data_IF_829641775128
#
_entry.id   IF_829641775128
#
_cell.length_a   1.000
_cell.length_b   1.000
_cell.length_c   1.000
_cell.angle_alpha   90.00
_cell.angle_beta   90.00
_cell.angle_gamma   90.00
#
_symmetry.space_group_name_H-M   'P 1'
#
loop_
_entity.id
_entity.type
_entity.pdbx_description
1 polymer ?
#
# COMPACT_ATOMS: atom_id res chain seq x y z
N UNK A 1 -2.44 5.96 -11.34
CA UNK A 1 -2.38 4.51 -11.91
C UNK A 1 -1.84 4.03 -10.23
N UNK A 2 -3.11 2.95 -10.10
CA UNK A 2 -3.00 1.92 -9.38
C UNK A 2 -1.91 0.54 -8.66
N UNK A 3 -1.35 0.12 -7.89
CA UNK A 3 -0.55 -1.08 -8.55
C UNK A 3 -1.17 -2.53 -8.98
N UNK A 4 -2.56 -2.48 -8.98
CA UNK A 4 -2.68 -3.53 -9.74
C UNK A 4 -4.16 -2.79 -10.99
N UNK A 5 -4.13 -3.81 -12.45
CA UNK A 5 -4.95 -2.91 -13.16
C UNK A 5 -6.30 -3.52 -13.36
N UNK A 6 -7.38 -2.76 -13.73
CA UNK A 6 -8.48 -3.24 -13.96
C UNK A 6 -8.88 -4.47 -14.41
N UNK A 7 -7.63 -5.17 -15.59
CA UNK A 7 -8.05 -5.92 -16.08
C UNK A 7 -7.11 -6.98 -14.76
N UNK A 8 -6.19 -7.37 -14.09
CA UNK A 8 -6.01 -8.14 -13.51
C UNK A 8 -6.83 -8.68 -12.58
N UNK A 9 -7.61 -7.05 -11.80
CA UNK A 9 -8.96 -7.82 -11.15
C UNK A 9 -9.83 -8.57 -11.69
N UNK A 10 -10.46 -7.89 -12.99
CA UNK A 10 -11.51 -9.24 -13.95
C UNK A 10 -11.39 -10.50 -13.95
N UNK A 11 -9.89 -10.83 -14.27
CA UNK A 11 -9.11 -11.88 -14.37
C UNK A 11 -10.01 -13.29 -13.38
N UNK A 12 -10.08 -12.48 -12.29
CA UNK A 12 -10.94 -13.30 -11.09
C UNK A 12 -12.13 -13.77 -11.55
N UNK A 13 -13.03 -12.74 -12.50
CA UNK A 13 -14.32 -13.58 -12.44
C UNK A 13 -14.38 -13.63 -13.95
N UNK A 14 -14.26 -14.94 -14.69
CA UNK A 14 -14.11 -15.27 -16.33
C UNK A 14 -15.70 -14.83 -17.15
N UNK A 15 -16.69 -14.56 -15.98
CA UNK A 15 -18.04 -14.66 -16.31
C UNK A 15 -18.51 -13.41 -15.46
N UNK A 16 -17.63 -12.13 -15.34
CA UNK A 16 -18.30 -11.19 -15.00
C UNK A 16 -17.86 -10.01 -16.63
N UNK A 17 -19.48 -9.50 -17.25
CA UNK A 17 -19.33 -8.87 -18.40
C UNK A 17 -19.19 -7.56 -17.87
N UNK A 18 -18.01 -7.07 -18.29
CA UNK A 18 -17.60 -5.78 -18.12
C UNK A 18 -18.53 -4.72 -19.04
N UNK A 19 -18.55 -3.15 -17.99
CA UNK A 19 -19.17 -2.02 -19.13
C UNK A 19 -20.31 -2.26 -19.99
N UNK A 20 -21.40 -3.19 -19.24
CA UNK A 20 -22.56 -3.72 -20.16
C UNK A 20 -23.40 -2.27 -18.70
N UNK A 21 -24.92 -2.36 -19.71
CA UNK A 21 -25.42 -1.62 -18.96
C UNK A 21 -26.25 -2.34 -17.80
N UNK A 22 -26.26 -1.70 -16.70
CA UNK A 22 -26.40 -2.35 -15.44
C UNK A 22 -25.12 -2.93 -14.88
N UNK A 23 -23.94 -3.21 -15.11
CA UNK A 23 -22.58 -3.81 -14.76
C UNK A 23 -21.42 -3.16 -14.57
N UNK A 24 -21.15 -3.26 -13.23
CA UNK A 24 -19.74 -2.46 -12.84
C UNK A 24 -19.26 -2.28 -13.70
N UNK A 25 -18.80 -0.58 -13.87
CA UNK A 25 -18.36 -0.18 -14.13
C UNK A 25 -16.59 -0.16 -14.37
N UNK A 26 -15.54 -0.47 -15.18
CA UNK A 26 -14.06 0.16 -15.03
C UNK A 26 -13.20 1.45 -14.13
N UNK A 27 -14.12 2.09 -14.32
CA UNK A 27 -14.25 3.76 -13.65
C UNK A 27 -14.19 3.07 -12.16
N UNK A 28 -15.58 2.57 -11.62
CA UNK A 28 -16.42 1.81 -10.23
C UNK A 28 -14.54 1.28 -10.10
N UNK A 29 -14.44 0.09 -10.59
CA UNK A 29 -13.23 -0.98 -10.48
C UNK A 29 -12.02 -0.26 -10.25
N UNK A 30 -11.37 0.85 -10.99
CA UNK A 30 -10.37 1.67 -10.88
C UNK A 30 -10.45 2.45 -9.56
N UNK A 31 -11.75 2.92 -8.91
CA UNK A 31 -11.85 3.55 -8.07
C UNK A 31 -11.43 2.47 -6.71
N UNK A 32 -11.60 1.66 -6.87
CA UNK A 32 -11.20 0.97 -5.48
C UNK A 32 -9.70 0.30 -5.49
N UNK A 33 -9.15 0.08 -6.71
CA UNK A 33 -7.68 -0.08 -7.48
C UNK A 33 -6.80 0.93 -6.70
N UNK A 34 -7.73 2.59 -6.66
CA UNK A 34 -7.08 3.64 -6.10
C UNK A 34 -7.05 3.81 -4.40
N UNK A 35 -8.38 3.47 -3.86
CA UNK A 35 -8.53 3.57 -2.39
C UNK A 35 -7.88 2.34 -1.97
N UNK A 36 -7.73 1.17 -2.41
CA UNK A 36 -6.63 0.28 -1.99
C UNK A 36 -5.07 0.17 -1.86
N UNK A 37 -5.01 1.11 -3.11
CA UNK A 37 -3.40 1.50 -3.23
C UNK A 37 -3.61 2.63 -1.97
N UNK A 38 -3.91 3.76 -1.87
CA UNK A 38 -4.42 4.92 -0.82
C UNK A 38 -4.02 4.17 0.85
N UNK A 39 -4.51 2.67 1.01
CA UNK A 39 -5.05 2.52 2.09
C UNK A 39 -2.97 1.54 2.64
N UNK A 40 -2.40 0.85 1.33
CA UNK A 40 -1.46 0.37 1.58
C UNK A 40 -0.01 1.06 1.44
N UNK A 41 -0.12 2.28 0.84
CA UNK A 41 0.50 3.58 0.23
C UNK A 41 0.32 4.11 2.38
N UNK A 42 -0.27 4.35 2.86
CA UNK A 42 -0.10 4.91 4.46
C UNK A 42 0.38 3.79 5.08
N UNK A 43 0.17 2.48 5.16
CA UNK A 43 0.46 1.64 6.03
C UNK A 43 1.84 1.61 5.86
N UNK A 44 2.24 1.63 4.49
CA UNK A 44 3.91 1.25 4.07
C UNK A 44 4.85 2.72 4.30
N UNK A 45 4.06 4.10 4.49
CA UNK A 45 4.47 4.83 5.08
C UNK A 45 5.06 5.02 6.17
N UNK A 46 3.74 4.51 7.44
CA UNK A 46 4.04 4.35 8.55
C UNK A 46 5.25 3.66 9.21
N UNK A 47 5.81 2.57 8.10
CA UNK A 47 6.86 1.90 8.15
C UNK A 47 7.81 2.83 7.52
N UNK A 48 8.22 3.86 7.58
CA UNK A 48 9.23 4.47 6.87
C UNK A 48 9.75 3.87 5.22
N UNK A 49 8.71 3.17 5.02
CA UNK A 49 8.73 2.65 3.16
C UNK A 49 7.80 3.74 2.24
N UNK A 50 8.69 3.63 0.90
CA UNK A 50 8.31 4.68 -0.10
C UNK A 50 7.72 3.43 -1.25
N UNK A 51 6.47 2.89 -1.02
CA UNK A 51 5.85 2.28 -2.04
C UNK A 51 5.57 2.82 -4.12
N UNK A 52 5.59 4.20 -3.33
CA UNK A 52 5.15 4.76 -5.19
C UNK A 52 7.04 5.51 -5.57
N UNK A 53 8.31 4.76 -5.13
CA UNK A 53 9.48 4.79 -5.79
C UNK A 53 9.83 4.40 -6.93
N UNK A 54 10.12 4.79 -7.79
CA UNK A 54 10.34 4.31 -9.34
C UNK A 54 10.93 2.78 -9.01
N UNK A 55 10.17 1.38 -9.94
CA UNK A 55 11.11 0.62 -9.80
C UNK A 55 12.51 0.28 -10.38
N UNK A 56 13.49 -0.82 -9.92
CA UNK A 56 14.71 -1.16 -10.07
C UNK A 56 15.79 0.41 -9.19
N UNK A 57 15.41 1.31 -9.16
CA UNK A 57 16.35 2.28 -8.33
C UNK A 57 15.94 2.34 -6.61
N UNK A 58 14.94 2.38 -6.02
CA UNK A 58 14.79 1.77 -4.46
C UNK A 58 13.74 0.72 -4.38
N UNK A 59 12.80 0.49 -5.11
CA UNK A 59 11.71 -0.99 -5.65
C UNK A 59 12.28 -1.93 -6.35
N UNK A 60 12.63 -3.08 -5.35
CA UNK A 60 12.51 -3.94 -5.77
C UNK A 60 11.85 -4.71 -6.64
N UNK A 61 11.94 -5.85 -7.89
CA UNK A 61 10.72 -6.34 -8.82
C UNK A 61 9.66 -6.78 -7.70
N UNK A 62 10.24 -7.42 -6.72
CA UNK A 62 9.71 -8.57 -5.72
C UNK A 62 8.43 -7.78 -4.48
N UNK A 63 9.17 -6.21 -4.19
CA UNK A 63 8.08 -5.07 -3.80
C UNK A 63 7.20 -4.58 -4.59
N UNK A 64 7.50 -4.42 -6.03
CA UNK A 64 6.60 -4.25 -7.17
C UNK A 64 5.55 -4.99 -7.17
N UNK A 65 5.75 -6.43 -7.28
CA UNK A 65 4.96 -7.72 -7.66
C UNK A 65 4.10 -8.18 -6.01
N UNK A 66 4.88 -7.64 -4.91
CA UNK A 66 3.74 -8.19 -3.35
C UNK A 66 3.08 -6.65 -3.33
N UNK A 67 3.01 -5.48 -3.86
CA UNK A 67 2.40 -4.07 -4.12
C UNK A 67 1.30 -4.37 -4.67
N UNK A 68 1.18 -4.91 -5.74
CA UNK A 68 0.58 -5.34 -7.35
C UNK A 68 -0.30 -6.18 -6.76
N UNK A 69 0.12 -7.80 -6.14
CA UNK A 69 -0.59 -8.59 -5.43
C UNK A 69 -1.77 -8.25 -4.43
N UNK A 70 -1.23 -7.56 -3.64
CA UNK A 70 -2.32 -7.29 -1.91
C UNK A 70 -2.91 -5.91 -2.86
N UNK A 71 -2.57 -5.11 -3.49
CA UNK A 71 -3.58 -4.00 -4.13
C UNK A 71 -4.76 -5.07 -4.49
N UNK A 72 -4.58 -6.30 -5.69
CA UNK A 72 -5.55 -6.83 -6.67
C UNK A 72 -6.13 -7.83 -5.36
N UNK A 73 -5.63 -8.24 -4.67
CA UNK A 73 -6.73 -8.89 -3.43
C UNK A 73 -7.75 -7.80 -2.82
N UNK A 74 -7.30 -7.02 -2.34
CA UNK A 74 -8.41 -5.98 -2.38
C UNK A 74 -9.73 -5.12 -2.93
N UNK A 75 -9.01 -5.37 -3.96
CA UNK A 75 -10.04 -5.04 -5.15
C UNK A 75 -10.68 -5.71 -5.90
N UNK A 76 -10.60 -7.24 -5.44
CA UNK A 76 -11.08 -8.63 -6.00
C UNK A 76 -12.30 -8.35 -4.68
N UNK A 77 -12.43 -8.36 -3.23
CA UNK A 77 -13.04 -8.28 -2.89
C UNK A 77 -14.02 -7.27 -3.05
N UNK A 78 -13.80 -6.14 -3.10
CA UNK A 78 -14.75 -4.99 -3.47
C UNK A 78 -15.78 -5.53 -4.69
N UNK A 79 -15.07 -5.92 -5.59
CA UNK A 79 -15.40 -6.49 -6.90
C UNK A 79 -16.91 -7.63 -6.70
N UNK A 80 -15.84 -8.67 -5.68
CA UNK A 80 -16.37 -9.13 -5.55
C UNK A 80 -18.19 -9.18 -4.64
N UNK A 81 -18.07 -8.37 -3.47
CA UNK A 81 -19.02 -7.60 -2.71
C UNK A 81 -20.52 -7.18 -3.77
N UNK A 82 -19.57 -6.26 -4.69
CA UNK A 82 -20.43 -5.17 -5.58
C UNK A 82 -21.01 -6.46 -6.56
N UNK A 83 -20.58 -7.60 -7.01
CA UNK A 83 -21.23 -8.46 -7.63
C UNK A 83 -22.67 -9.60 -7.23
N UNK A 84 -22.44 -9.80 -6.25
CA UNK A 84 -23.32 -10.24 -4.85
C UNK A 84 -24.30 -9.31 -4.75
N UNK A 85 -24.14 -7.80 -4.51
CA UNK A 85 -25.02 -7.07 -4.45
C UNK A 85 -25.58 -6.85 -5.55
N UNK A 86 -25.79 -7.21 -6.82
CA UNK A 86 -26.30 -7.41 -8.18
C UNK A 86 -26.72 -8.54 -8.16
N UNK A 87 -26.06 -9.78 -7.63
CA UNK A 87 -26.98 -11.47 -8.29
C UNK A 87 -27.57 -11.62 -6.60
N UNK A 88 -28.73 -11.39 -6.88
CA UNK A 88 -29.64 -11.94 -5.44
C UNK A 88 -29.74 -13.40 -5.18
N UNK A 89 -28.90 -13.90 -5.67
CA UNK A 89 -28.98 -15.50 -4.96
C UNK A 89 -27.91 -16.19 -5.33
N UNK A 90 -26.62 -16.09 -5.06
CA UNK A 90 -25.21 -16.59 -4.99
C UNK A 90 -24.49 -16.89 -4.05
N UNK A 91 -24.32 -18.14 -3.20
CA UNK A 91 -23.35 -18.14 -2.07
C UNK A 91 -21.57 -17.98 -2.29
N UNK A 92 -21.15 -18.05 -3.57
CA UNK A 92 -20.04 -18.57 -4.25
C UNK A 92 -19.30 -17.29 -4.21
N UNK A 93 -20.38 -15.56 -4.65
CA UNK A 93 -19.54 -14.62 -4.32
C UNK A 93 -18.80 -13.91 -3.05
N UNK A 94 -19.91 -14.59 -2.11
CA UNK A 94 -19.74 -14.23 -0.52
C UNK A 94 -18.30 -14.63 0.41
N UNK A 95 -17.92 -16.23 0.03
CA UNK A 95 -17.36 -16.75 0.26
C UNK A 95 -15.81 -16.51 -0.45
N UNK A 96 -15.76 -16.02 -1.80
CA UNK A 96 -14.67 -15.30 -2.53
C UNK A 96 -14.44 -13.79 -1.71
N UNK A 97 -15.16 -13.20 -1.78
CA UNK A 97 -14.75 -11.61 -0.97
C UNK A 97 -14.06 -11.89 0.45
N UNK A 98 -14.93 -12.18 1.27
CA UNK A 98 -14.45 -12.75 2.44
C UNK A 98 -13.00 -13.54 2.37
N UNK A 99 -12.63 -14.31 1.61
CA UNK A 99 -11.39 -14.68 1.21
C UNK A 99 -10.23 -13.85 0.91
N UNK A 100 -10.68 -13.29 0.05
CA UNK A 100 -9.75 -11.81 -0.51
C UNK A 100 -9.69 -10.99 0.34
N UNK A 101 -10.44 -10.23 1.27
CA UNK A 101 -10.64 -9.19 2.00
C UNK A 101 -9.57 -9.78 3.20
N UNK A 102 -9.38 -11.32 3.69
CA UNK A 102 -8.89 -11.34 5.10
C UNK A 102 -7.69 -11.69 4.37
N UNK A 103 -6.92 -12.17 2.80
CA UNK A 103 -6.31 -12.55 2.74
C UNK A 103 -4.92 -10.70 2.93
N UNK A 104 -6.25 -9.91 2.23
CA UNK A 104 -5.50 -8.65 2.22
C UNK A 104 -5.08 -8.20 3.62
N UNK A 105 -6.11 -8.49 4.56
CA UNK A 105 -6.03 -7.69 5.78
C UNK A 105 -4.66 -8.36 6.74
N UNK A 106 -4.60 -9.64 6.12
CA UNK A 106 -3.72 -10.39 6.66
C UNK A 106 -2.23 -10.22 6.23
N UNK A 107 -1.85 -9.61 5.44
CA UNK A 107 -0.90 -8.39 4.73
C UNK A 107 -0.77 -7.59 4.96
N UNK A 108 -1.80 -6.45 5.07
CA UNK A 108 -1.70 -5.13 5.81
C UNK A 108 -1.01 -5.09 7.50
N UNK A 109 -1.52 -6.31 7.95
CA UNK A 109 -0.79 -6.61 9.47
C UNK A 109 0.38 -6.90 9.53
N UNK A 110 0.60 -7.67 8.37
CA UNK A 110 2.26 -8.70 7.85
C UNK A 110 3.21 -7.50 7.60
N UNK A 111 3.14 -6.19 6.96
CA UNK A 111 3.43 -4.34 6.76
C UNK A 111 3.50 -4.20 7.81
N UNK A 112 2.57 -3.81 9.28
CA UNK A 112 2.34 -3.06 9.85
C UNK A 112 3.24 -3.94 10.99
N UNK A 113 3.49 -5.54 11.21
CA UNK A 113 4.06 -5.92 11.52
C UNK A 113 5.94 -6.17 11.84
N UNK A 114 5.68 -5.36 10.33
CA UNK A 114 7.15 -5.46 10.02
C UNK A 114 7.93 -6.61 8.96
N UNK A 115 6.90 -7.75 8.94
CA UNK A 115 7.31 -9.10 8.78
C UNK A 115 8.40 -9.43 7.29
N UNK A 116 7.65 -7.92 6.17
CA UNK A 116 7.86 -7.75 5.00
C UNK A 116 9.24 -6.84 5.15
N UNK A 117 9.48 -6.14 6.28
CA UNK A 117 10.88 -5.53 5.68
C UNK A 117 12.10 -5.91 5.52
N UNK A 118 12.16 -7.37 5.79
CA UNK A 118 13.53 -7.88 4.55
C UNK A 118 13.04 -7.39 3.02
N UNK A 119 11.93 -7.01 2.40
CA UNK A 119 11.81 -6.93 1.12
C UNK A 119 11.85 -5.29 0.65
N UNK A 120 12.20 -4.68 2.01
CA UNK A 120 12.47 -3.20 1.51
C UNK A 120 14.02 -2.30 2.59
N UNK A 121 14.60 -2.59 1.72
CA UNK A 121 16.17 -2.26 1.24
C UNK A 121 16.74 -0.81 2.21
N UNK A 122 17.65 -0.51 2.44
CA UNK A 122 17.68 0.81 3.15
C UNK A 122 17.50 2.11 1.95
N UNK A 123 17.34 2.12 0.81
CA UNK A 123 17.34 3.16 0.04
C UNK A 123 15.94 2.99 -0.38
N UNK A 124 14.88 1.81 0.11
CA UNK A 124 13.74 2.08 -0.06
C UNK A 124 12.63 2.80 1.15
N UNK A 125 13.87 2.85 2.49
CA UNK A 125 13.35 3.88 3.72
C UNK A 125 13.05 5.36 3.10
N UNK A 126 12.38 5.84 3.53
CA UNK A 126 11.93 7.24 3.83
C UNK A 126 13.13 7.91 4.49
N UNK A 127 13.68 8.87 3.74
CA UNK A 127 14.40 9.45 5.25
C UNK A 127 14.09 10.08 6.10
N UNK A 128 13.95 10.13 7.40
CA UNK A 128 12.92 11.17 8.58
C UNK A 128 13.92 12.13 8.55
N UNK A 129 14.06 13.24 7.82
CA UNK A 129 13.80 14.46 8.58
C UNK A 129 12.98 14.97 10.07
N UNK A 130 13.51 14.23 11.19
CA UNK A 130 13.58 14.96 12.46
C UNK A 130 13.44 13.57 13.07
N UNK A 131 15.45 14.08 13.68
CA UNK A 131 16.27 13.00 14.75
C UNK A 131 16.53 11.61 13.72
N UNK A 132 17.64 12.28 13.51
CA UNK A 132 18.75 11.36 12.91
C UNK A 132 18.92 10.83 14.34
N UNK A 133 18.92 9.45 14.16
CA UNK A 133 19.26 8.13 15.09
C UNK A 133 20.94 8.52 15.69
N UNK A 134 21.36 9.63 16.49
CA UNK A 134 22.70 9.45 17.07
C UNK A 134 22.86 8.05 17.44
N UNK A 135 24.12 7.02 16.90
CA UNK A 135 24.49 6.29 17.31
C UNK A 135 24.71 6.42 19.03
N UNK A 136 24.75 5.34 19.80
CA UNK A 136 23.97 5.50 21.69
C UNK A 136 25.19 5.44 21.32
N UNK A 137 26.62 5.81 21.62
CA UNK A 137 27.87 6.41 21.26
C UNK A 137 28.51 8.00 21.14
N UNK A 138 27.16 8.46 20.56
CA UNK A 138 27.78 9.84 20.37
C UNK A 138 26.90 10.95 20.87
N UNK A 139 27.31 12.06 21.41
CA UNK A 139 26.41 13.32 21.72
C UNK A 139 26.09 14.18 20.95
N UNK A 140 24.94 14.90 20.66
CA UNK A 140 24.98 15.90 20.04
C UNK A 140 25.81 17.02 19.97
N UNK A 141 26.93 17.72 20.83
CA UNK A 141 28.27 18.26 21.33
C UNK A 141 29.23 17.71 20.16
N UNK A 142 29.25 16.16 19.88
CA UNK A 142 30.64 15.85 19.13
C UNK A 142 30.25 16.05 17.42
N UNK A 143 29.29 16.38 17.20
CA UNK A 143 28.77 16.46 15.72
C UNK A 143 28.78 18.11 15.37
N UNK A 144 29.39 19.05 16.54
CA UNK A 144 29.82 20.20 15.71
C UNK A 144 28.14 21.06 15.45
N UNK A 145 26.75 20.80 15.53
CA UNK A 145 25.90 21.01 15.45
C UNK A 145 25.07 21.62 16.93
N UNK A 146 25.99 22.54 17.52
CA UNK A 146 25.40 23.46 18.40
C UNK A 146 25.36 24.93 18.38
N UNK A 147 25.12 25.68 17.05
CA UNK A 147 25.02 27.52 17.31
C UNK A 147 23.81 27.43 16.39
N UNK A 148 22.55 27.57 17.35
CA UNK A 148 21.02 27.78 16.29
C UNK A 148 20.26 28.64 17.20
N UNK A 149 21.09 28.55 18.70
CA UNK A 149 20.06 29.68 19.49
C UNK A 149 20.74 30.39 20.65
N UNK A 150 21.46 31.18 19.70
CA UNK A 150 22.06 32.77 20.16
C UNK A 150 20.88 33.46 20.91
N UNK A 151 20.69 33.74 22.22
CA UNK A 151 19.71 34.22 22.77
C UNK A 151 20.26 35.80 22.09
N UNK A 152 19.99 36.09 21.75
CA UNK A 152 19.55 38.05 21.45
C UNK A 152 19.96 38.94 22.76
N UNK A 153 21.48 39.12 23.40
CA UNK A 153 21.76 40.25 24.24
C UNK A 153 22.34 40.95 23.72
N UNK A 154 21.74 42.19 23.43
CA UNK A 154 22.04 44.08 23.58
C UNK A 154 23.01 44.55 22.94
N UNK A 155 22.72 45.54 22.03
CA UNK A 155 23.43 46.97 22.48
C UNK A 155 22.46 48.04 22.76
#
# INVERSE_FOLDING_TARGET
MGYSTVDDVCSAFPRFVRNSAGSISDAQIQGWIDDRKARIRSVCMMRNFDPDAPPGGVNSVDVTNFLRSLNREGAIADLADALEANITTAAGPVALSERHRQSFESQIAEIKSGVHDYLFGQASRVTGTAGADTPVDQTPADTGQNQAFGKNTRF
#
